data_IF_437651436614
#
_entry.id   IF_437651436614
#
_cell.length_a   1.000
_cell.length_b   1.000
_cell.length_c   1.000
_cell.angle_alpha   90.00
_cell.angle_beta   90.00
_cell.angle_gamma   90.00
#
_symmetry.space_group_name_H-M   'P 1'
#
loop_
_entity.id
_entity.type
_entity.pdbx_description
1 polymer ?
#
# COMPACT_ATOMS: atom_id res chain seq x y z
N UNK A 1 8.26 -21.09 -7.28
CA UNK A 1 8.95 -20.63 -5.53
C UNK A 1 8.42 -19.73 -4.34
N UNK A 2 7.30 -19.61 -3.50
CA UNK A 2 6.96 -18.83 -2.32
C UNK A 2 7.75 -17.94 -2.05
N UNK A 3 7.64 -16.37 -2.01
CA UNK A 3 8.66 -15.39 -1.11
C UNK A 3 7.93 -15.05 0.53
N UNK A 4 8.58 -15.10 1.31
CA UNK A 4 8.24 -14.75 2.60
C UNK A 4 9.24 -13.78 2.97
N UNK A 5 8.40 -12.99 3.83
CA UNK A 5 9.13 -11.93 4.66
C UNK A 5 10.19 -12.88 5.70
N UNK A 6 11.82 -12.21 5.86
CA UNK A 6 12.29 -12.47 6.94
C UNK A 6 11.95 -11.51 8.40
N UNK A 7 10.97 -11.87 9.11
CA UNK A 7 11.37 -11.21 10.32
C UNK A 7 12.29 -10.81 11.15
N UNK A 8 13.39 -11.73 11.31
CA UNK A 8 14.48 -11.26 12.04
C UNK A 8 15.23 -9.99 11.20
N UNK A 9 15.18 -10.16 10.07
CA UNK A 9 15.41 -8.62 9.21
C UNK A 9 14.94 -7.53 9.19
N UNK A 10 13.73 -7.81 10.01
CA UNK A 10 13.28 -6.43 9.98
C UNK A 10 13.37 -5.66 11.46
N UNK A 11 13.37 -3.98 11.60
CA UNK A 11 13.33 -3.55 12.68
C UNK A 11 12.40 -3.78 14.14
N UNK A 12 12.30 -3.89 14.92
CA UNK A 12 11.41 -3.67 16.47
C UNK A 12 10.16 -2.70 16.26
N UNK A 13 10.24 -1.47 15.75
CA UNK A 13 9.65 -1.00 14.82
C UNK A 13 8.64 -1.32 13.52
N UNK A 14 9.20 -1.66 12.57
CA UNK A 14 8.68 -2.68 11.67
C UNK A 14 8.26 -3.63 11.60
N UNK A 15 8.44 -4.17 12.80
CA UNK A 15 7.89 -5.77 13.18
C UNK A 15 6.40 -5.35 14.17
N UNK A 16 5.95 -4.45 14.90
CA UNK A 16 5.13 -3.37 15.36
C UNK A 16 4.28 -2.71 14.30
N UNK A 17 4.81 -2.43 13.15
CA UNK A 17 3.67 -1.68 11.98
C UNK A 17 3.27 -2.94 11.74
N UNK A 18 3.46 -3.95 11.17
CA UNK A 18 3.54 -5.32 10.43
C UNK A 18 2.30 -5.92 11.08
N UNK A 19 2.39 -6.24 12.69
CA UNK A 19 1.77 -6.87 13.54
C UNK A 19 0.57 -6.17 13.91
N UNK A 20 0.84 -5.00 14.43
CA UNK A 20 -0.14 -4.36 15.45
C UNK A 20 1.30 -4.79 16.74
N UNK A 21 0.65 -3.91 18.04
CA UNK A 21 1.58 -3.54 18.92
C UNK A 21 1.58 -5.42 19.66
N UNK A 22 0.04 -5.38 20.30
CA UNK A 22 0.34 -6.85 21.22
C UNK A 22 0.89 -8.30 19.75
N UNK A 23 0.57 -8.20 18.69
CA UNK A 23 1.14 -9.31 17.63
C UNK A 23 2.55 -9.27 17.96
N UNK A 24 3.01 -8.44 17.67
CA UNK A 24 4.17 -8.14 17.50
C UNK A 24 5.22 -8.48 18.61
N UNK A 25 4.44 -8.26 19.94
CA UNK A 25 5.03 -8.68 21.70
C UNK A 25 4.99 -10.18 21.58
N UNK A 26 4.39 -10.60 20.94
CA UNK A 26 4.05 -12.08 21.20
C UNK A 26 5.15 -12.56 20.17
N UNK A 27 5.25 -12.53 19.13
CA UNK A 27 6.12 -12.64 17.62
C UNK A 27 7.85 -12.51 18.09
N UNK A 28 8.28 -11.60 19.08
CA UNK A 28 9.18 -10.80 19.53
C UNK A 28 10.19 -12.35 20.33
N UNK A 29 9.93 -12.85 21.21
CA UNK A 29 10.64 -14.21 22.15
C UNK A 29 11.32 -15.04 20.66
N UNK A 30 10.33 -15.52 19.64
CA UNK A 30 11.19 -16.11 18.36
C UNK A 30 12.59 -15.38 17.27
N UNK A 31 11.41 -13.91 17.34
CA UNK A 31 12.62 -13.48 16.43
C UNK A 31 13.61 -12.91 17.01
N UNK A 32 13.69 -12.81 18.45
CA UNK A 32 15.24 -12.09 19.32
C UNK A 32 15.81 -13.09 19.28
N UNK A 33 15.42 -14.59 19.34
CA UNK A 33 16.12 -15.70 19.09
C UNK A 33 16.97 -15.67 17.65
N UNK A 34 16.27 -15.98 17.11
CA UNK A 34 16.39 -15.85 15.53
C UNK A 34 17.27 -14.94 14.93
N UNK A 35 17.05 -13.38 15.87
CA UNK A 35 18.35 -12.24 15.52
C UNK A 35 19.94 -12.89 15.94
N UNK A 36 19.90 -13.31 17.64
CA UNK A 36 21.09 -13.70 18.63
C UNK A 36 21.38 -14.90 17.59
N UNK A 37 20.89 -15.49 17.10
CA UNK A 37 21.39 -17.25 16.46
C UNK A 37 21.68 -16.80 15.03
N UNK A 38 21.64 -15.88 14.44
CA UNK A 38 22.23 -15.42 12.62
C UNK A 38 20.84 -15.92 12.01
N UNK A 39 19.94 -16.58 12.41
CA UNK A 39 19.00 -17.43 11.51
C UNK A 39 17.76 -16.74 11.28
N UNK A 40 17.62 -16.84 9.60
CA UNK A 40 15.96 -16.55 9.36
C UNK A 40 14.96 -17.17 10.14
N UNK A 41 13.75 -15.86 10.41
CA UNK A 41 12.71 -15.90 11.03
C UNK A 41 11.49 -16.16 9.81
N UNK A 42 10.68 -17.43 9.29
CA UNK A 42 9.52 -17.04 8.47
C UNK A 42 8.64 -16.30 8.92
N UNK A 43 8.28 -14.98 8.09
CA UNK A 43 7.04 -14.16 8.39
C UNK A 43 5.73 -14.76 7.53
N UNK A 44 4.96 -13.76 6.78
CA UNK A 44 4.02 -14.70 6.15
C UNK A 44 4.40 -14.06 4.40
N UNK A 45 3.95 -15.04 3.81
CA UNK A 45 4.07 -15.35 2.31
C UNK A 45 3.74 -14.01 1.93
N UNK A 46 4.53 -13.92 0.48
CA UNK A 46 4.44 -13.13 -0.24
C UNK A 46 3.87 -13.34 -1.42
N UNK A 47 3.23 -13.01 -2.24
CA UNK A 47 3.05 -12.88 -3.42
C UNK A 47 3.90 -13.09 -4.71
N UNK A 48 3.81 -14.19 -5.28
CA UNK A 48 4.86 -13.49 -6.67
C UNK A 48 4.23 -12.00 -7.20
N UNK A 49 3.37 -11.55 -7.16
CA UNK A 49 2.47 -10.65 -8.49
C UNK A 49 1.51 -10.09 -7.39
N UNK A 50 0.48 -9.37 -7.07
CA UNK A 50 -0.53 -9.03 -6.79
C UNK A 50 -1.50 -8.94 -7.70
N UNK A 51 -2.39 -9.89 -7.49
CA UNK A 51 -3.55 -10.74 -8.17
C UNK A 51 -4.73 -9.70 -7.28
N UNK A 52 -5.56 -9.07 -8.57
CA UNK A 52 -6.98 -8.61 -7.87
C UNK A 52 -8.23 -9.27 -8.36
N UNK A 53 -9.22 -9.49 -7.45
CA UNK A 53 -9.92 -10.44 -8.12
C UNK A 53 -11.43 -9.41 -7.79
N UNK A 54 -12.55 -9.19 -8.58
CA UNK A 54 -13.48 -8.56 -8.55
C UNK A 54 -14.40 -8.76 -7.93
N UNK A 55 -15.08 -8.01 -7.05
CA UNK A 55 -16.13 -8.39 -5.84
C UNK A 55 -17.24 -7.92 -6.57
N UNK A 56 -18.40 -8.60 -6.06
CA UNK A 56 -19.60 -8.29 -6.09
C UNK A 56 -20.12 -6.92 -5.81
N UNK A 57 -21.07 -5.84 -6.54
CA UNK A 57 -21.21 -4.88 -6.04
C UNK A 57 -22.38 -4.69 -4.43
N UNK A 58 -21.89 -4.28 -4.13
CA UNK A 58 -22.92 -4.44 -2.48
C UNK A 58 -22.46 -2.94 -1.90
N UNK A 59 -23.74 -2.75 -0.61
CA UNK A 59 -22.74 -1.95 0.49
C UNK A 59 -21.60 -2.15 1.33
N UNK A 60 -20.14 -1.27 1.05
CA UNK A 60 -19.47 -1.25 1.45
C UNK A 60 -19.21 -1.12 3.23
N UNK A 61 -18.45 -1.61 4.18
CA UNK A 61 -18.34 -1.21 5.68
C UNK A 61 -18.72 -2.13 6.51
N UNK A 62 -18.50 -3.20 7.43
CA UNK A 62 -18.62 -4.08 8.58
C UNK A 62 -19.69 -3.16 9.23
N UNK A 63 -19.70 -1.47 9.68
CA UNK A 63 -20.29 -0.90 10.24
C UNK A 63 -21.27 0.50 9.67
N UNK A 64 -21.80 0.93 10.53
CA UNK A 64 -22.40 2.07 9.60
C UNK A 64 -21.69 3.30 9.85
N UNK A 65 -20.75 3.21 10.33
CA UNK A 65 -20.03 3.96 10.58
C UNK A 65 -18.53 4.23 9.38
N UNK A 66 -18.32 2.95 9.26
CA UNK A 66 -17.63 2.58 8.12
C UNK A 66 -18.33 2.95 6.78
N UNK A 67 -18.98 2.66 6.89
CA UNK A 67 -20.03 3.21 5.53
C UNK A 67 -20.05 4.33 5.44
N UNK A 68 -20.29 5.26 6.24
CA UNK A 68 -20.44 6.54 6.08
C UNK A 68 -19.44 7.71 5.70
N UNK A 69 -17.93 6.74 6.61
CA UNK A 69 -16.93 6.82 5.87
C UNK A 69 -16.39 6.80 4.72
N UNK A 70 -16.37 5.66 3.77
CA UNK A 70 -16.17 5.11 2.39
C UNK A 70 -17.23 6.07 1.80
N UNK A 71 -18.31 6.26 1.91
CA UNK A 71 -19.43 7.19 1.30
C UNK A 71 -18.83 8.91 1.06
N UNK A 72 -18.45 9.21 2.29
CA UNK A 72 -17.76 10.12 1.99
C UNK A 72 -16.47 10.42 1.27
N UNK A 73 -15.62 9.72 1.95
CA UNK A 73 -14.01 9.77 0.60
C UNK A 73 -14.62 9.67 -0.77
N UNK A 74 -15.54 8.58 -1.03
CA UNK A 74 -15.94 8.28 -2.18
C UNK A 74 -16.62 9.39 -3.29
N UNK A 75 -17.56 10.03 -2.50
CA UNK A 75 -18.26 11.24 -2.87
C UNK A 75 -16.80 12.67 -2.64
N UNK A 76 -16.08 12.44 -1.97
CA UNK A 76 -14.78 13.43 -2.53
C UNK A 76 -14.12 13.08 -3.33
N UNK A 77 -13.89 12.24 -3.32
CA UNK A 77 -13.38 11.65 -5.10
C UNK A 77 -13.64 12.26 -6.01
N UNK A 78 -14.81 11.63 -5.89
CA UNK A 78 -15.87 12.17 -7.04
C UNK A 78 -15.70 13.52 -7.46
N UNK A 79 -16.10 14.51 -6.45
CA UNK A 79 -15.68 15.72 -6.47
C UNK A 79 -14.64 16.35 -7.30
N UNK A 80 -13.30 15.62 -6.94
CA UNK A 80 -12.28 16.16 -7.35
C UNK A 80 -12.25 15.36 -9.22
N UNK A 81 -13.00 14.68 -9.16
CA UNK A 81 -12.78 14.45 -10.70
C UNK A 81 -12.52 13.21 -11.18
N UNK A 82 -12.47 12.21 -9.93
CA UNK A 82 -12.22 10.59 -9.56
C UNK A 82 -13.48 9.96 -9.94
N UNK A 83 -12.51 8.96 -10.91
CA UNK A 83 -14.05 8.08 -11.57
C UNK A 83 -13.71 6.63 -10.97
N UNK A 84 -14.58 6.40 -9.92
CA UNK A 84 -14.28 4.93 -9.44
C UNK A 84 -14.51 3.65 -10.27
N UNK A 85 -13.84 2.55 -10.01
CA UNK A 85 -13.85 1.54 -10.59
C UNK A 85 -14.51 0.11 -9.57
N UNK A 86 -15.23 -0.85 -10.39
CA UNK A 86 -15.62 -1.72 -9.30
C UNK A 86 -13.94 -2.11 -7.79
N UNK A 87 -15.11 -2.60 -6.61
CA UNK A 87 -14.29 -2.55 -5.82
C UNK A 87 -13.28 -4.42 -6.45
N UNK A 88 -12.37 -4.31 -5.59
CA UNK A 88 -11.70 -5.58 -5.55
C UNK A 88 -11.06 -6.17 -4.36
N UNK A 89 -11.05 -7.30 -4.47
CA UNK A 89 -10.01 -7.56 -3.41
C UNK A 89 -8.79 -7.95 -3.47
N UNK A 90 -7.73 -7.89 -2.45
CA UNK A 90 -6.37 -8.77 -2.71
C UNK A 90 -6.71 -9.67 -2.87
N UNK A 91 -6.37 -10.74 -3.63
CA UNK A 91 -6.44 -12.30 -3.24
C UNK A 91 -5.55 -13.07 -2.74
N UNK A 92 -4.46 -12.53 -2.15
CA UNK A 92 -3.49 -13.06 -1.47
C UNK A 92 -3.43 -12.31 0.02
N UNK A 93 -4.04 -11.28 0.46
CA UNK A 93 -3.50 -10.95 1.68
C UNK A 93 -4.61 -11.32 3.27
N UNK A 94 -4.17 -11.98 3.77
CA UNK A 94 -4.57 -12.75 5.22
C UNK A 94 -5.43 -11.64 5.67
N UNK A 95 -4.90 -10.02 5.45
CA UNK A 95 -6.15 -8.82 6.52
C UNK A 95 -7.30 -9.03 6.39
N UNK A 96 -8.12 -9.25 4.84
CA UNK A 96 -9.19 -9.13 4.61
C UNK A 96 -9.14 -7.58 4.11
N UNK A 97 -8.24 -6.67 3.59
CA UNK A 97 -8.68 -5.75 2.92
C UNK A 97 -9.27 -5.70 2.09
N UNK A 98 -10.12 -4.82 1.52
CA UNK A 98 -10.94 -4.31 0.40
C UNK A 98 -10.16 -2.99 -0.01
N UNK A 99 -10.31 -2.94 -1.94
CA UNK A 99 -9.74 -2.10 -2.38
C UNK A 99 -10.99 -1.40 -3.44
N UNK A 100 -10.93 0.12 -3.65
CA UNK A 100 -11.76 0.56 -4.41
C UNK A 100 -10.68 1.56 -5.18
N UNK A 101 -10.67 1.50 -6.36
CA UNK A 101 -9.65 1.55 -7.33
C UNK A 101 -10.16 3.20 -7.70
N UNK A 102 -9.83 4.07 -7.85
CA UNK A 102 -10.12 5.00 -8.79
C UNK A 102 -8.90 5.62 -10.07
N UNK A 103 -9.50 6.25 -10.94
CA UNK A 103 -8.68 6.60 -12.51
C UNK A 103 -9.02 8.74 -11.95
N UNK A 104 -7.75 8.81 -11.76
CA UNK A 104 -7.83 10.54 -11.90
C UNK A 104 -7.10 10.96 -12.85
N UNK A 105 -7.37 11.61 -13.59
CA UNK A 105 -6.81 12.10 -15.36
C UNK A 105 -5.37 13.06 -14.70
N UNK A 106 -4.85 13.33 -15.58
CA UNK A 106 -4.31 12.36 -16.43
C UNK A 106 -3.02 10.95 -15.99
N UNK A 107 -2.64 10.81 -14.63
CA UNK A 107 -1.53 10.12 -14.48
C UNK A 107 -1.07 9.50 -13.41
N UNK A 108 -2.04 9.79 -12.25
CA UNK A 108 -2.55 9.23 -10.93
C UNK A 108 -3.58 8.26 -10.91
N UNK A 109 -2.83 7.39 -10.02
CA UNK A 109 -3.32 5.74 -9.44
C UNK A 109 -3.61 6.50 -8.12
N UNK A 110 -5.12 6.04 -8.03
CA UNK A 110 -5.79 6.41 -6.92
C UNK A 110 -6.32 5.31 -6.42
N UNK A 111 -5.86 5.02 -4.58
CA UNK A 111 -6.65 3.50 -4.04
C UNK A 111 -7.36 4.13 -2.94
N UNK A 112 -8.73 3.86 -2.72
CA UNK A 112 -8.96 3.11 -1.54
C UNK A 112 -9.28 2.18 -0.54
N UNK A 113 -8.32 1.91 0.74
CA UNK A 113 -8.21 0.80 1.27
C UNK A 113 -9.18 0.81 2.40
N UNK A 114 -9.59 -0.44 2.87
CA UNK A 114 -10.21 -0.67 4.13
C UNK A 114 -9.94 -1.47 4.52
N UNK A 115 -10.42 -2.24 5.62
CA UNK A 115 -10.69 -3.44 6.38
C UNK A 115 -12.29 -3.33 7.00
N UNK A 116 -12.97 -4.59 6.58
CA UNK A 116 -14.24 -4.98 7.18
C UNK A 116 -14.06 -5.76 8.50
N UNK A 117 -13.05 -6.43 8.80
CA UNK A 117 -12.69 -7.07 10.00
C UNK A 117 -11.93 -6.67 11.16
N UNK A 118 -11.08 -5.09 10.58
CA UNK A 118 -10.59 -4.45 11.52
C UNK A 118 -11.36 -3.81 12.81
N UNK A 119 -10.99 -4.29 14.30
CA UNK A 119 -12.05 -3.64 15.45
C UNK A 119 -12.03 -2.08 15.54
N UNK A 120 -11.48 -1.41 14.40
CA UNK A 120 -11.74 0.03 14.41
C UNK A 120 -12.06 0.52 12.84
N UNK A 121 -13.27 1.19 12.48
CA UNK A 121 -13.35 1.78 11.34
C UNK A 121 -12.23 2.45 11.14
N UNK A 122 -11.84 2.66 9.97
CA UNK A 122 -10.97 3.28 9.12
C UNK A 122 -10.90 2.63 7.86
N UNK A 123 -10.22 3.74 6.64
CA UNK A 123 -9.94 4.02 5.63
C UNK A 123 -8.88 4.57 5.27
N UNK A 124 -7.98 3.95 4.02
CA UNK A 124 -7.06 4.83 3.41
C UNK A 124 -6.54 4.94 1.82
N UNK A 125 -6.59 6.51 1.93
CA UNK A 125 -6.40 6.90 0.40
C UNK A 125 -5.21 6.73 0.40
N UNK A 126 -4.52 6.10 -0.84
CA UNK A 126 -3.20 6.28 -1.36
C UNK A 126 -2.77 7.11 -3.08
N UNK A 127 -2.01 8.02 -3.53
CA UNK A 127 -2.31 8.64 -4.53
C UNK A 127 -0.75 8.27 -4.77
N UNK A 128 -0.40 7.43 -6.16
CA UNK A 128 0.87 7.25 -6.84
C UNK A 128 0.75 7.31 -7.91
N UNK A 129 2.09 8.57 -7.96
CA UNK A 129 2.33 9.15 -9.92
C UNK A 129 3.83 8.67 -10.16
N UNK A 130 4.01 8.09 -11.48
CA UNK A 130 5.30 7.15 -11.81
C UNK A 130 5.80 8.78 -12.36
N UNK A 131 7.05 8.79 -12.32
CA UNK A 131 8.16 9.97 -13.20
C UNK A 131 8.24 9.62 -14.74
N UNK A 132 8.49 10.29 -15.63
CA UNK A 132 9.25 9.96 -16.85
C UNK A 132 10.74 10.18 -16.40
N UNK A 133 10.84 11.03 -15.87
CA UNK A 133 12.53 11.32 -16.09
C UNK A 133 12.87 11.49 -14.38
N UNK A 134 14.05 10.67 -14.10
CA UNK A 134 14.35 9.78 -12.53
C UNK A 134 15.77 11.36 -12.61
N UNK A 135 15.26 12.40 -12.54
CA UNK A 135 16.04 13.62 -12.36
C UNK A 135 16.40 14.03 -11.10
N UNK A 136 15.43 14.17 -10.45
CA UNK A 136 15.14 14.04 -8.83
C UNK A 136 15.55 12.88 -8.05
N UNK A 137 15.99 11.21 -8.77
CA UNK A 137 16.88 10.29 -8.39
C UNK A 137 15.22 9.31 -7.74
N UNK A 138 14.43 9.97 -7.97
CA UNK A 138 12.70 8.99 -7.25
C UNK A 138 12.28 8.29 -8.96
N UNK A 139 11.85 6.98 -8.82
CA UNK A 139 10.73 6.30 -10.16
C UNK A 139 9.46 6.78 -10.03
N UNK A 140 8.75 7.89 -9.01
CA UNK A 140 7.35 7.68 -8.91
C UNK A 140 7.56 8.11 -7.30
N UNK A 141 6.28 8.78 -7.12
CA UNK A 141 5.93 10.09 -5.90
C UNK A 141 4.67 8.79 -5.28
N UNK A 142 4.37 8.19 -3.74
CA UNK A 142 3.44 7.89 -3.04
C UNK A 142 2.76 8.88 -1.94
N UNK A 143 1.62 9.04 -2.18
CA UNK A 143 1.23 10.11 -0.91
C UNK A 143 -0.10 9.19 -0.28
N UNK A 144 -0.08 9.04 0.88
CA UNK A 144 -1.04 7.98 1.64
C UNK A 144 -1.65 9.22 2.92
N UNK A 145 -2.67 8.83 3.03
CA UNK A 145 -3.35 8.91 4.53
C UNK A 145 -3.17 8.06 5.63
N UNK A 146 -2.82 7.22 5.02
CA UNK A 146 -1.97 5.68 6.35
C UNK A 146 -1.30 6.76 7.41
N UNK A 147 -1.67 6.73 8.65
CA UNK A 147 -0.95 7.09 10.21
C UNK A 147 0.41 6.66 10.35
N UNK A 148 0.50 5.25 9.91
CA UNK A 148 1.76 4.87 10.27
C UNK A 148 2.62 4.16 9.08
N UNK A 149 4.06 4.32 9.00
CA UNK A 149 4.20 4.06 7.98
C UNK A 149 4.47 2.77 7.45
N UNK A 150 4.25 2.47 6.03
CA UNK A 150 3.63 0.72 5.10
C UNK A 150 5.14 0.17 5.97
N UNK A 151 4.71 -1.29 5.81
CA UNK A 151 5.44 -2.16 6.29
C UNK A 151 5.55 -2.92 4.94
N UNK A 152 6.70 -4.18 4.65
CA UNK A 152 7.87 -3.29 4.44
C UNK A 152 8.21 -1.68 3.74
N UNK A 153 8.70 -1.28 4.58
CA UNK A 153 9.19 0.27 3.65
C UNK A 153 9.04 0.71 2.20
N UNK A 154 8.40 1.42 1.52
CA UNK A 154 8.45 0.92 -0.11
C UNK A 154 10.23 1.53 -0.34
N UNK A 155 10.50 1.32 -1.68
CA UNK A 155 11.93 1.62 -2.19
C UNK A 155 12.43 3.03 -1.58
N UNK A 156 13.56 2.95 -1.92
CA UNK A 156 14.11 4.38 -1.57
C UNK A 156 13.84 5.02 -3.16
N UNK A 157 14.35 4.43 -4.32
CA UNK A 157 13.52 4.86 -5.11
C UNK A 157 12.23 5.72 -5.60
N UNK A 158 11.24 5.41 -4.15
CA UNK A 158 9.61 5.98 -4.42
C UNK A 158 9.84 7.19 -2.81
N UNK A 159 9.14 8.49 -3.34
CA UNK A 159 9.33 9.36 -2.69
C UNK A 159 7.95 9.40 -2.17
N UNK A 160 8.08 9.19 -0.92
CA UNK A 160 6.80 8.68 0.24
C UNK A 160 6.04 9.98 1.21
N UNK A 161 5.08 10.43 0.94
CA UNK A 161 4.55 11.26 1.82
C UNK A 161 3.55 10.32 2.48
N UNK A 162 3.33 10.90 4.00
CA UNK A 162 2.36 10.63 5.49
C UNK A 162 1.69 11.39 5.50
N UNK A 163 0.56 11.54 5.32
CA UNK A 163 -0.26 12.77 5.46
C UNK A 163 -1.66 12.60 6.48
N UNK A 164 -1.78 11.20 7.63
CA UNK A 164 -2.64 11.41 8.62
C UNK A 164 -3.39 12.76 8.78
N UNK A 165 -5.04 12.40 8.22
CA UNK A 165 -5.52 13.92 8.99
C UNK A 165 -5.84 14.77 7.82
N UNK A 166 -5.35 15.04 6.65
CA UNK A 166 -5.59 15.80 5.20
C UNK A 166 -7.16 15.21 5.09
N UNK A 167 -7.65 15.74 4.27
CA UNK A 167 -9.04 15.72 3.62
C UNK A 167 -8.48 15.07 2.45
N UNK A 168 -8.86 13.90 1.49
CA UNK A 168 -8.98 14.19 -0.19
C UNK A 168 -8.41 15.18 -0.37
N UNK A 169 -9.29 16.41 -0.88
CA UNK A 169 -8.57 17.15 -1.34
C UNK A 169 -7.53 17.71 -1.22
N UNK A 170 -6.98 18.02 0.19
CA UNK A 170 -5.45 18.00 0.45
C UNK A 170 -4.58 17.23 0.51
N UNK A 171 -4.89 16.07 0.42
CA UNK A 171 -3.99 14.93 -0.08
C UNK A 171 -4.10 14.91 -1.28
N UNK A 172 -4.66 15.38 -2.06
CA UNK A 172 -4.71 15.40 -3.51
C UNK A 172 -3.93 16.30 -4.35
N UNK A 173 -3.84 17.53 -3.48
CA UNK A 173 -3.19 19.03 -3.76
C UNK A 173 -2.11 18.84 -3.50
N UNK A 174 -1.56 18.30 -2.11
CA UNK A 174 -0.37 17.51 -1.33
C UNK A 174 0.58 16.63 -2.82
N UNK A 175 -0.10 16.04 -3.12
CA UNK A 175 0.32 14.67 -3.98
C UNK A 175 0.56 15.60 -5.32
N UNK A 176 0.05 16.55 -5.43
CA UNK A 176 0.06 17.06 -6.75
C UNK A 176 1.47 18.06 -7.04
N UNK A 177 1.32 18.96 -5.51
CA UNK A 177 2.77 19.55 -5.57
C UNK A 177 4.10 18.49 -5.24
N UNK A 178 3.88 17.75 -4.78
CA UNK A 178 5.29 16.79 -4.87
C UNK A 178 5.66 16.04 -5.68
N UNK A 179 5.18 15.94 -6.81
CA UNK A 179 4.79 15.54 -8.43
C UNK A 179 5.23 16.32 -8.98
N UNK A 180 5.18 17.60 -8.47
CA UNK A 180 5.24 18.91 -10.01
C UNK A 180 6.51 19.51 -9.19
N UNK A 181 7.47 19.18 -8.19
CA UNK A 181 9.00 19.11 -8.03
C UNK A 181 9.56 18.56 -8.15
N UNK A 182 9.45 17.05 -8.94
CA UNK A 182 10.04 15.87 -9.20
C UNK A 182 10.47 15.99 -10.44
N UNK A 183 9.12 16.38 -11.42
CA UNK A 183 9.54 16.65 -12.69
C UNK A 183 8.33 16.22 -14.05
N UNK A 184 8.43 15.53 -14.71
CA UNK A 184 7.08 15.37 -15.56
C UNK A 184 6.67 13.84 -15.55
N UNK A 185 5.55 13.24 -15.80
CA UNK A 185 4.69 12.39 -15.23
C UNK A 185 4.67 11.59 -16.45
N UNK A 186 4.40 10.31 -16.22
CA UNK A 186 4.14 9.23 -17.14
C UNK A 186 2.82 9.40 -17.35
N UNK A 187 2.33 9.56 -18.33
CA UNK A 187 0.75 9.28 -19.35
C UNK A 187 0.83 7.66 -19.09
N UNK A 188 -1.05 7.65 -18.19
CA UNK A 188 -1.53 6.30 -17.96
C UNK A 188 -2.22 5.95 -19.40
N UNK A 189 -2.92 4.88 -19.87
CA UNK A 189 -3.55 4.70 -20.73
C UNK A 189 -4.75 4.49 -19.59
N UNK A 190 -5.81 5.17 -20.63
CA UNK A 190 -7.17 5.50 -19.83
C UNK A 190 -7.76 4.39 -19.32
N UNK A 191 -8.19 3.28 -19.82
CA UNK A 191 -8.70 2.14 -19.81
C UNK A 191 -8.47 0.18 -19.52
N UNK A 192 -7.07 0.07 -19.54
CA UNK A 192 -6.78 -1.28 -19.42
C UNK A 192 -6.18 -1.49 -18.00
N UNK A 193 -5.80 -0.72 -16.91
CA UNK A 193 -4.53 -1.33 -16.36
C UNK A 193 -4.25 -0.18 -15.60
N UNK A 194 -5.32 0.01 -14.64
CA UNK A 194 -5.45 0.36 -13.16
C UNK A 194 -4.59 0.22 -12.11
N UNK A 195 -3.99 -1.25 -12.03
CA UNK A 195 -3.58 -1.75 -11.32
C UNK A 195 -2.05 -2.06 -11.67
N UNK A 196 -1.84 -1.99 -12.94
CA UNK A 196 -0.50 -1.63 -13.23
C UNK A 196 0.73 -0.72 -12.23
N UNK A 197 0.27 0.48 -11.80
CA UNK A 197 0.93 1.44 -11.34
C UNK A 197 1.57 0.32 -9.71
N UNK A 198 0.19 -0.22 -8.97
CA UNK A 198 0.23 -0.65 -8.02
C UNK A 198 1.43 -2.07 -8.52
N UNK A 199 1.24 -2.57 -9.53
CA UNK A 199 2.24 -4.46 -9.51
C UNK A 199 3.78 -3.70 -9.35
N UNK A 200 3.85 -2.41 -10.58
CA UNK A 200 5.32 -1.99 -11.08
C UNK A 200 6.05 -1.40 -9.65
N UNK A 201 5.28 -0.78 -8.10
CA UNK A 201 5.49 -0.76 -6.55
C UNK A 201 5.54 -1.54 -6.23
N UNK A 202 5.11 -2.47 -6.21
CA UNK A 202 5.49 -3.93 -5.68
C UNK A 202 6.56 -4.71 -6.36
N UNK A 203 6.70 -4.71 -7.95
CA UNK A 203 8.03 -5.64 -8.12
C UNK A 203 9.12 -4.58 -7.50
N UNK A 204 8.94 -3.22 -7.54
CA UNK A 204 10.10 -2.51 -7.09
C UNK A 204 10.70 -2.55 -5.37
N UNK A 205 9.11 -2.61 -4.60
CA UNK A 205 9.70 -3.17 -3.15
C UNK A 205 10.09 -4.53 -3.50
N UNK A 206 9.91 -5.49 -4.05
CA UNK A 206 10.68 -7.06 -3.85
C UNK A 206 11.86 -6.71 -4.32
N UNK A 207 12.02 -5.70 -5.20
CA UNK A 207 13.40 -5.89 -5.20
C UNK A 207 14.60 -5.11 -4.52
N UNK A 208 13.87 -3.84 -3.76
CA UNK A 208 14.61 -3.14 -2.60
C UNK A 208 14.84 -4.37 -1.71
N UNK A 209 13.56 -4.97 -0.91
CA UNK A 209 13.43 -5.78 -0.03
C UNK A 209 14.76 -7.19 -0.27
N UNK A 210 14.60 -7.78 -1.18
CA UNK A 210 15.54 -8.28 -1.68
C UNK A 210 17.11 -8.22 -1.36
N UNK A 211 17.86 -6.80 -1.65
CA UNK A 211 18.74 -6.18 -1.18
C UNK A 211 19.39 -5.43 0.08
N UNK A 212 18.02 -5.32 0.79
CA UNK A 212 17.98 -5.58 2.27
C UNK A 212 18.14 -6.70 3.11
N UNK A 213 17.93 -7.80 2.33
CA UNK A 213 18.10 -9.48 2.88
C UNK A 213 16.91 -9.51 3.82
N UNK A 214 15.63 -9.08 3.10
CA UNK A 214 14.14 -9.08 3.85
C UNK A 214 13.83 -10.22 3.37
N UNK A 215 14.47 -10.48 2.51
CA UNK A 215 12.69 -11.75 1.94
C UNK A 215 13.71 -13.33 1.63
N UNK A 216 12.50 -14.12 2.40
CA UNK A 216 13.76 -15.40 2.35
C UNK A 216 12.63 -16.90 0.78
N UNK A 217 13.69 -17.34 -0.05
CA UNK A 217 13.00 -18.11 -0.73
C UNK A 217 12.79 -19.75 0.01
N UNK A 218 11.44 -19.58 0.34
CA UNK A 218 10.77 -20.78 0.61
C UNK A 218 10.76 -22.02 -0.38
N UNK A 219 11.46 -23.33 -0.04
CA UNK A 219 11.14 -24.54 -0.19
C UNK A 219 9.57 -24.94 -1.08
N UNK A 220 9.25 -25.18 -2.02
CA UNK A 220 8.18 -25.90 -2.83
C UNK A 220 7.58 -27.09 -2.23
#
# INVERSE_FOLDING_TARGET
>A
MALSLNLAALTDEELHLLYGDERALAVLPEVSRARLSRRPEPGPALPASLEFRPLAERLWGATPEQSRLLSALDQSLGASGAAALSAVAWAEEPSGDYLMPYLLPPDTATLLRWNETAGTPGAVLEALTWLRDQASGFSGVLTTSRLRATVPAPSEEIDVHHHPGLSTGELLEAHAGYVLRHGRTQKRSADADWWAPWQQLYALNLTAWERRGLLLQRPG
#
